data_IF_991451038484
#
_entry.id   IF_991451038484
#
_cell.length_a   1.000
_cell.length_b   1.000
_cell.length_c   1.000
_cell.angle_alpha   90.00
_cell.angle_beta   90.00
_cell.angle_gamma   90.00
#
_symmetry.space_group_name_H-M   'P 1'
#
loop_
_entity.id
_entity.type
_entity.pdbx_description
1 polymer ?
#
# COMPACT_ATOMS: atom_id res chain seq x y z
N UNK A 1 -2.67 5.58 30.05
CA UNK A 1 -4.07 6.46 30.02
C UNK A 1 -5.49 5.54 29.57
N UNK A 2 -6.66 6.40 29.64
CA UNK A 2 -7.83 5.68 29.18
C UNK A 2 -7.76 5.48 27.61
N UNK A 3 -8.60 4.24 27.12
CA UNK A 3 -8.25 4.16 26.28
C UNK A 3 -10.24 3.37 25.64
N UNK A 4 -10.21 4.44 24.34
CA UNK A 4 -11.51 4.56 23.90
C UNK A 4 -11.73 3.72 23.17
N UNK A 5 -12.55 2.75 23.73
CA UNK A 5 -13.05 1.43 23.06
C UNK A 5 -14.95 1.20 22.61
N UNK A 6 -15.36 1.84 21.33
CA UNK A 6 -16.16 1.76 20.89
C UNK A 6 -16.74 0.19 20.48
N UNK A 7 -17.61 -0.60 20.89
CA UNK A 7 -18.33 -1.56 20.42
C UNK A 7 -18.69 -1.94 19.18
N UNK A 8 -18.68 -3.20 18.09
CA UNK A 8 -18.90 -3.29 17.13
C UNK A 8 -20.12 -2.59 16.45
N UNK A 9 -20.19 -1.94 15.82
CA UNK A 9 -21.54 -1.10 14.97
C UNK A 9 -21.61 0.29 15.51
N UNK A 10 -20.82 0.81 16.79
CA UNK A 10 -20.61 2.02 16.87
C UNK A 10 -20.13 2.95 16.66
N UNK A 11 -20.26 4.25 16.61
CA UNK A 11 -19.48 5.15 15.67
C UNK A 11 -19.43 6.19 16.62
N UNK A 12 -18.04 6.22 17.31
CA UNK A 12 -17.53 7.62 18.00
C UNK A 12 -17.11 9.01 16.59
N UNK A 13 -17.52 9.71 17.03
CA UNK A 13 -17.62 10.87 16.25
C UNK A 13 -16.90 12.19 17.13
N UNK A 14 -15.38 12.13 16.30
CA UNK A 14 -14.88 13.30 17.20
C UNK A 14 -14.90 14.27 16.26
N UNK A 15 -15.61 15.73 16.58
CA UNK A 15 -15.73 16.88 15.91
C UNK A 15 -14.94 17.96 16.22
N UNK A 16 -13.96 18.18 17.11
CA UNK A 16 -13.18 18.95 17.73
C UNK A 16 -12.31 18.80 17.51
N UNK A 17 -10.98 19.43 17.56
CA UNK A 17 -9.85 19.53 17.75
C UNK A 17 -9.22 18.20 19.06
N UNK A 18 -7.95 17.41 18.20
CA UNK A 18 -7.54 15.86 18.53
C UNK A 18 -6.58 16.19 19.06
N UNK A 19 -5.50 15.60 20.21
CA UNK A 19 -4.15 15.58 20.42
C UNK A 19 -4.33 14.45 21.53
N UNK A 20 -3.00 13.69 20.99
CA UNK A 20 -2.70 12.39 21.61
C UNK A 20 -1.14 12.06 21.68
N UNK A 21 -0.20 11.63 22.11
CA UNK A 21 1.00 11.12 21.80
C UNK A 21 0.66 10.08 20.97
N UNK A 22 2.03 9.47 20.44
CA UNK A 22 2.29 8.27 19.72
C UNK A 22 1.94 7.00 20.67
N UNK A 23 0.75 6.98 20.88
CA UNK A 23 0.41 5.27 22.09
C UNK A 23 -0.89 5.01 21.56
N UNK A 24 -0.94 4.61 22.02
CA UNK A 24 -2.75 3.80 22.07
C UNK A 24 -3.83 4.19 22.90
N UNK A 25 -4.83 5.07 21.60
CA UNK A 25 -5.93 5.67 22.64
C UNK A 25 -7.12 5.16 22.36
N UNK A 26 -6.95 4.60 21.18
CA UNK A 26 -8.55 3.93 20.89
C UNK A 26 -8.28 2.63 20.66
N UNK A 27 -9.40 1.84 21.05
CA UNK A 27 -9.51 0.17 20.85
C UNK A 27 -10.99 -0.67 20.47
N UNK A 28 -11.15 -1.47 20.88
CA UNK A 28 -12.57 -1.92 20.26
C UNK A 28 -12.66 -2.11 18.63
N UNK A 29 -13.60 -2.77 18.59
CA UNK A 29 -14.04 -3.56 17.09
C UNK A 29 -15.23 -2.39 16.50
N UNK A 30 -15.60 -0.63 17.17
CA UNK A 30 -16.49 -0.33 16.95
C UNK A 30 -15.49 1.09 15.74
N UNK A 31 -16.19 1.98 15.08
CA UNK A 31 -15.30 2.90 14.50
C UNK A 31 -15.81 4.16 15.25
N UNK A 32 -14.26 4.50 14.90
CA UNK A 32 -13.89 5.83 15.25
C UNK A 32 -13.60 7.22 14.25
N UNK A 33 -14.33 8.09 13.90
CA UNK A 33 -14.83 9.04 12.74
C UNK A 33 -14.17 10.49 13.43
N UNK A 34 -13.48 11.05 12.47
CA UNK A 34 -12.94 12.43 12.84
C UNK A 34 -13.75 13.48 11.87
N UNK A 35 -14.09 14.49 12.54
CA UNK A 35 -14.85 15.33 11.61
C UNK A 35 -14.12 16.40 10.71
N UNK A 36 -14.72 16.57 9.63
CA UNK A 36 -13.70 17.54 8.83
C UNK A 36 -13.07 19.15 9.50
N UNK A 37 -13.52 19.27 10.74
CA UNK A 37 -12.97 20.71 11.34
C UNK A 37 -12.22 20.11 12.77
N UNK A 38 -11.73 18.44 12.69
CA UNK A 38 -10.67 17.93 13.64
C UNK A 38 -9.60 17.86 13.26
N UNK A 39 -8.80 16.80 12.49
CA UNK A 39 -7.59 16.72 12.62
C UNK A 39 -7.48 16.32 10.93
N UNK A 40 -5.98 16.78 9.88
CA UNK A 40 -6.32 16.03 8.76
C UNK A 40 -5.19 15.17 8.91
N UNK A 41 -4.51 14.57 9.97
CA UNK A 41 -3.67 13.72 10.38
C UNK A 41 -3.78 12.80 11.39
N UNK A 42 -3.50 11.56 11.37
CA UNK A 42 -3.95 10.40 12.05
C UNK A 42 -2.68 9.29 12.09
N UNK A 43 -2.16 8.85 13.26
CA UNK A 43 -1.44 7.92 13.29
C UNK A 43 -1.95 6.72 14.01
N UNK A 44 -1.25 5.25 12.98
CA UNK A 44 -2.01 4.14 13.09
C UNK A 44 -1.47 3.08 15.00
N UNK A 45 -0.47 4.62 15.69
CA UNK A 45 -0.10 4.08 16.93
C UNK A 45 -1.46 5.09 17.95
N UNK A 46 -2.07 5.36 17.48
CA UNK A 46 -3.48 5.71 18.37
C UNK A 46 -4.58 4.37 18.27
N UNK A 47 -4.01 3.43 17.40
CA UNK A 47 -4.79 2.40 17.13
C UNK A 47 -4.16 1.31 17.70
N UNK A 48 -2.57 1.31 17.98
CA UNK A 48 -2.04 0.14 18.70
C UNK A 48 -0.53 -0.24 17.68
N UNK A 49 -0.54 0.40 16.93
CA UNK A 49 0.45 -0.08 16.05
C UNK A 49 1.47 0.27 16.64
N UNK A 50 2.31 -0.51 16.70
CA UNK A 50 3.96 -0.69 17.46
C UNK A 50 5.29 -0.11 16.25
N UNK A 51 5.35 -0.60 15.12
CA UNK A 51 6.29 -0.41 14.55
C UNK A 51 7.54 -1.38 14.85
N UNK A 52 7.65 -2.56 15.61
CA UNK A 52 8.85 -3.17 16.52
C UNK A 52 8.70 -4.84 16.60
N UNK A 53 8.46 -5.13 14.89
CA UNK A 53 7.82 -6.01 14.22
C UNK A 53 7.15 -7.58 14.57
N UNK A 54 5.90 -7.03 14.71
CA UNK A 54 4.87 -7.84 14.94
C UNK A 54 3.91 -6.77 14.24
N UNK A 55 3.07 -7.56 13.45
CA UNK A 55 1.55 -7.61 12.70
C UNK A 55 0.89 -6.05 13.24
N UNK A 56 0.86 -5.46 12.47
CA UNK A 56 0.40 -3.94 12.65
C UNK A 56 -1.00 -3.38 11.47
N UNK A 57 -1.15 -4.77 11.33
CA UNK A 57 -2.10 -4.64 9.73
C UNK A 57 -3.44 -3.82 10.31
N UNK A 58 -3.88 -4.37 11.61
CA UNK A 58 -5.35 -4.17 12.26
C UNK A 58 -5.38 -2.61 12.45
N UNK A 59 -4.20 -2.47 12.90
CA UNK A 59 -4.35 -1.12 13.42
C UNK A 59 -4.10 0.21 12.47
N UNK A 60 -3.19 -0.05 11.64
CA UNK A 60 -2.85 0.61 10.11
C UNK A 60 -4.12 0.67 9.64
N UNK A 61 -5.24 -0.32 9.49
CA UNK A 61 -6.43 -0.45 8.15
C UNK A 61 -7.41 0.54 8.78
N UNK A 62 -7.83 0.53 10.58
CA UNK A 62 -8.59 1.29 11.52
C UNK A 62 -8.07 2.78 11.13
N UNK A 63 -6.24 3.24 10.78
CA UNK A 63 -6.15 4.35 10.71
C UNK A 63 -6.86 4.74 9.18
N UNK A 64 -6.57 3.90 8.45
CA UNK A 64 -7.25 4.46 6.88
C UNK A 64 -8.44 4.36 6.84
N UNK A 65 -9.13 3.39 7.45
CA UNK A 65 -10.89 3.46 7.38
C UNK A 65 -11.36 5.11 8.06
N UNK A 66 -10.79 5.00 9.37
CA UNK A 66 -10.91 6.63 9.83
C UNK A 66 -11.28 7.62 9.03
N UNK A 67 -10.08 7.72 8.05
CA UNK A 67 -9.99 8.86 7.08
C UNK A 67 -10.75 8.55 5.89
N UNK A 68 -10.92 7.33 6.06
CA UNK A 68 -12.30 6.95 4.78
C UNK A 68 -13.82 7.76 5.31
N UNK A 69 -14.07 7.60 6.63
CA UNK A 69 -15.31 8.03 6.90
C UNK A 69 -14.89 9.78 7.21
N UNK A 70 -14.30 10.43 7.04
CA UNK A 70 -13.71 11.67 6.94
C UNK A 70 -13.99 12.22 5.91
N UNK A 71 -13.83 11.42 4.71
CA UNK A 71 -13.59 10.90 3.08
C UNK A 71 -12.04 12.02 2.42
N UNK A 72 -10.73 11.47 3.94
CA UNK A 72 -10.21 11.91 3.07
C UNK A 72 -9.33 12.75 4.54
N UNK A 73 -7.49 12.91 4.33
CA UNK A 73 -6.63 12.72 5.45
C UNK A 73 -5.48 12.10 4.86
N UNK A 74 -4.24 12.40 5.79
CA UNK A 74 -3.06 11.91 6.23
C UNK A 74 -3.20 10.65 6.73
N UNK A 75 -2.89 9.00 6.87
CA UNK A 75 -2.38 8.11 7.67
C UNK A 75 -1.01 8.57 7.63
N UNK A 76 -0.54 9.03 8.82
CA UNK A 76 1.20 8.73 8.93
C UNK A 76 1.29 7.79 9.42
N UNK A 77 2.77 7.20 8.81
CA UNK A 77 3.11 5.98 9.55
C UNK A 77 4.93 6.72 10.10
N UNK A 78 4.72 6.60 11.63
CA UNK A 78 6.18 7.48 11.83
C UNK A 78 7.52 5.91 12.41
N UNK A 79 7.36 5.32 12.48
CA UNK A 79 8.37 4.26 12.72
C UNK A 79 8.66 3.43 11.50
N UNK A 80 10.35 3.49 11.68
CA UNK A 80 10.56 2.82 11.01
C UNK A 80 10.44 1.42 9.73
N UNK A 81 9.91 0.45 10.58
CA UNK A 81 9.38 -0.58 10.34
C UNK A 81 8.31 -1.15 10.88
N UNK A 82 7.28 -1.45 9.91
CA UNK A 82 5.83 -2.14 9.75
C UNK A 82 5.41 -3.07 9.39
N UNK A 83 5.12 -4.52 10.45
CA UNK A 83 5.18 -5.43 9.64
C UNK A 83 3.72 -5.76 8.91
N UNK A 84 3.39 -5.97 8.22
CA UNK A 84 1.73 -6.42 7.76
C UNK A 84 1.37 -7.31 6.96
N UNK A 85 0.31 -7.74 6.87
CA UNK A 85 -0.04 -9.24 6.13
C UNK A 85 -0.60 -8.26 4.76
N UNK A 86 -1.51 -7.31 5.23
CA UNK A 86 -2.26 -7.01 3.58
C UNK A 86 -2.83 -5.71 4.50
N UNK A 87 -2.99 -4.60 3.43
CA UNK A 87 -3.74 -2.95 3.38
C UNK A 87 -4.58 -3.10 2.39
N UNK A 88 -6.48 -2.75 2.60
CA UNK A 88 -6.74 -2.22 1.71
C UNK A 88 -7.01 -0.63 1.61
N UNK A 89 -7.03 -0.56 0.80
CA UNK A 89 -7.36 1.31 1.02
C UNK A 89 -8.59 1.44 -0.47
N UNK A 90 -9.84 1.17 -0.10
CA UNK A 90 -10.92 1.29 -0.66
C UNK A 90 -11.81 3.01 -0.60
N UNK A 91 -10.66 3.80 0.00
CA UNK A 91 -11.78 4.98 1.07
C UNK A 91 -11.07 6.05 -0.26
N UNK A 92 -11.61 7.16 -0.32
CA UNK A 92 -11.39 8.08 -0.93
C UNK A 92 -10.49 9.24 -0.57
N UNK A 93 -9.58 9.73 -1.25
CA UNK A 93 -8.49 10.87 -0.96
C UNK A 93 -8.00 10.69 0.55
N UNK A 94 -7.38 9.32 0.70
CA UNK A 94 -6.50 9.03 1.99
C UNK A 94 -5.23 8.87 1.61
N UNK A 95 -3.98 9.31 1.94
CA UNK A 95 -2.90 9.64 1.78
C UNK A 95 -2.15 8.89 2.72
N UNK A 96 -1.86 7.34 2.09
CA UNK A 96 -0.51 6.76 2.91
C UNK A 96 0.58 6.79 3.25
N UNK A 97 1.07 7.67 4.35
CA UNK A 97 2.19 8.62 3.93
C UNK A 97 3.18 8.13 5.07
N UNK A 98 4.97 7.56 4.75
CA UNK A 98 5.87 7.39 5.70
C UNK A 98 6.66 8.84 6.01
N UNK A 99 7.36 8.59 6.86
CA UNK A 99 8.75 10.05 7.27
C UNK A 99 9.92 9.03 6.30
N UNK A 100 10.73 10.47 5.84
CA UNK A 100 11.75 10.26 4.61
C UNK A 100 11.52 9.56 3.69
N UNK A 101 12.50 9.79 2.56
CA UNK A 101 12.23 9.53 1.45
C UNK A 101 12.15 7.97 0.86
N UNK A 102 10.86 7.55 0.88
CA UNK A 102 11.55 5.97 -0.18
C UNK A 102 11.99 5.58 -1.60
N UNK A 103 12.45 6.55 -1.72
CA UNK A 103 13.06 6.57 -3.00
C UNK A 103 14.39 6.99 -3.50
N UNK A 104 15.42 5.81 -3.81
CA UNK A 104 16.82 5.94 -3.67
C UNK A 104 17.11 5.98 -5.54
N UNK A 105 18.08 6.78 -5.65
CA UNK A 105 18.74 6.47 -7.03
C UNK A 105 19.54 5.84 -6.70
N UNK A 106 20.19 4.22 -7.31
CA UNK A 106 21.57 3.60 -7.41
C UNK A 106 21.80 2.76 -6.42
N UNK A 107 21.43 2.46 -5.04
CA UNK A 107 21.61 1.80 -3.95
C UNK A 107 20.94 0.69 -4.10
N UNK A 108 21.40 -0.45 -4.21
CA UNK A 108 20.00 -1.59 -3.96
C UNK A 108 19.47 -1.87 -3.68
N UNK A 109 19.06 -1.52 -1.98
CA UNK A 109 18.37 -1.58 -0.79
C UNK A 109 18.25 0.16 -0.94
N UNK A 110 16.96 0.86 0.09
CA UNK A 110 17.04 2.35 0.11
C UNK A 110 17.05 2.13 1.94
N UNK A 111 18.21 3.60 1.83
CA UNK A 111 18.51 3.89 3.21
C UNK A 111 17.80 3.86 4.39
N UNK A 112 18.65 3.93 5.76
CA UNK A 112 18.12 3.50 6.93
C UNK A 112 17.36 4.77 7.54
N UNK A 113 16.73 5.75 6.94
CA UNK A 113 15.76 6.28 7.33
C UNK A 113 14.23 6.04 6.91
N UNK A 114 13.94 5.44 5.73
CA UNK A 114 12.65 5.32 5.44
C UNK A 114 11.20 4.54 6.30
N UNK A 115 10.47 4.70 6.44
CA UNK A 115 9.17 3.90 6.81
C UNK A 115 9.15 2.72 5.77
N UNK A 116 9.19 1.41 6.16
CA UNK A 116 9.14 0.15 5.72
C UNK A 116 8.14 -0.13 6.00
N UNK A 117 7.19 -1.08 5.01
CA UNK A 117 6.01 -1.91 5.42
C UNK A 117 7.01 -3.31 4.87
N UNK A 118 6.93 -3.76 5.80
CA UNK A 118 7.28 -5.45 5.63
C UNK A 118 5.77 -6.41 5.25
N UNK A 119 5.34 -6.72 4.43
CA UNK A 119 4.65 -7.91 4.07
C UNK A 119 5.33 -8.88 4.28
N UNK A 120 4.41 -9.65 4.68
CA UNK A 120 4.61 -11.33 5.62
C UNK A 120 3.76 -12.19 4.99
N UNK A 121 2.65 -12.25 4.69
CA UNK A 121 0.91 -13.04 4.42
C UNK A 121 0.30 -12.16 3.63
N UNK A 122 -0.33 -12.73 2.66
CA UNK A 122 -2.06 -12.10 1.83
C UNK A 122 -1.28 -12.28 0.43
N UNK A 123 -2.00 -11.87 -0.53
CA UNK A 123 -2.14 -11.84 -1.93
C UNK A 123 -1.15 -10.38 -2.42
N UNK A 124 -1.75 -9.36 -1.35
CA UNK A 124 -0.64 -8.11 -2.10
C UNK A 124 -0.52 -7.21 -0.41
N UNK A 125 0.41 -6.86 -0.88
CA UNK A 125 0.75 -5.69 0.43
C UNK A 125 0.29 -4.55 0.75
N UNK A 126 -0.41 -3.79 -0.62
CA UNK A 126 -1.22 -2.82 -0.66
C UNK A 126 -2.07 -2.89 -1.90
N UNK A 127 -3.61 -3.54 -1.22
CA UNK A 127 -4.42 -3.28 -3.22
C UNK A 127 -5.67 -1.51 -2.37
N UNK A 128 -5.50 -1.53 -3.66
CA UNK A 128 -5.94 0.22 -4.40
C UNK A 128 -7.02 -0.27 -5.01
N UNK A 129 -8.81 0.52 -4.43
CA UNK A 129 -9.86 0.08 -5.10
C UNK A 129 -10.68 1.25 -5.22
N UNK A 130 -10.03 2.44 -4.52
CA UNK A 130 -10.28 4.33 -4.45
C UNK A 130 -9.30 5.23 -4.98
N UNK A 131 -9.63 6.49 -5.73
CA UNK A 131 -8.72 7.27 -5.54
C UNK A 131 -8.09 7.79 -4.18
N UNK A 132 -6.69 7.43 -4.07
CA UNK A 132 -5.36 7.38 -3.08
C UNK A 132 -4.32 7.81 -3.32
N UNK A 133 -3.41 7.75 -2.57
CA UNK A 133 -2.07 8.67 -2.68
C UNK A 133 -1.31 7.25 -1.66
N UNK A 134 -0.01 6.96 -2.47
CA UNK A 134 0.96 6.69 -1.78
C UNK A 134 2.19 7.42 -1.65
N UNK A 135 2.94 7.58 -0.33
CA UNK A 135 4.27 8.77 -0.22
C UNK A 135 4.96 8.16 0.59
N UNK A 136 6.45 8.27 0.09
CA UNK A 136 7.26 8.10 1.36
C UNK A 136 7.69 6.78 2.16
N UNK A 137 6.95 5.41 1.14
CA UNK A 137 7.50 4.57 1.75
C UNK A 137 8.02 3.55 0.75
N UNK A 138 8.70 2.17 1.59
CA UNK A 138 9.24 1.33 1.22
C UNK A 138 8.55 -0.03 1.19
N UNK A 139 7.78 -0.24 0.32
CA UNK A 139 7.33 -1.40 0.60
C UNK A 139 7.88 -2.99 0.10
N UNK A 140 7.81 -3.67 0.93
CA UNK A 140 8.99 -5.02 0.68
C UNK A 140 8.51 -6.00 1.22
N UNK A 141 8.06 -7.43 0.69
CA UNK A 141 8.14 -8.44 0.66
C UNK A 141 9.23 -9.33 1.70
N UNK A 142 8.79 -10.64 3.20
CA UNK A 142 10.03 -10.84 3.71
C UNK A 142 10.17 -12.46 2.80
N UNK A 143 10.23 -12.20 1.74
CA UNK A 143 10.73 -13.20 0.70
C UNK A 143 12.10 -13.00 0.83
N UNK A 144 12.92 -14.06 0.95
CA UNK A 144 14.23 -14.20 0.37
C UNK A 144 14.83 -14.32 -1.02
N UNK A 145 15.76 -13.31 -1.43
CA UNK A 145 15.58 -13.42 -3.01
C UNK A 145 16.96 -14.57 -2.78
N UNK A 146 16.70 -15.69 -2.85
CA UNK A 146 17.63 -16.93 -2.96
C UNK A 146 18.49 -16.65 -3.96
N UNK A 147 19.91 -17.05 -4.37
CA UNK A 147 21.01 -16.53 -4.91
C UNK A 147 20.93 -17.39 -6.59
N UNK A 148 19.75 -17.55 -6.81
CA UNK A 148 19.83 -18.00 -8.16
C UNK A 148 18.79 -17.67 -8.92
N UNK A 149 19.13 -16.97 -10.03
CA UNK A 149 18.37 -15.79 -10.71
C UNK A 149 17.80 -16.92 -12.25
N UNK A 150 16.54 -17.29 -11.79
CA UNK A 150 15.59 -16.05 -11.92
C UNK A 150 15.01 -16.13 -10.09
N UNK A 151 15.10 -15.16 -9.50
CA UNK A 151 14.82 -15.14 -7.98
C UNK A 151 13.44 -16.01 -7.38
N UNK A 152 13.62 -16.77 -6.85
CA UNK A 152 12.30 -17.84 -5.91
C UNK A 152 11.67 -16.89 -5.21
N UNK A 153 10.93 -16.50 -5.02
CA UNK A 153 10.04 -15.98 -3.63
C UNK A 153 9.91 -17.08 -2.56
N UNK A 154 10.51 -17.46 -1.86
CA UNK A 154 10.12 -18.89 -1.20
C UNK A 154 8.76 -18.61 0.14
N UNK A 155 8.21 -17.03 0.17
CA UNK A 155 6.79 -17.15 0.58
C UNK A 155 5.94 -17.77 -0.35
N UNK A 156 5.49 -18.73 0.28
CA UNK A 156 3.29 -19.45 -0.15
C UNK A 156 2.65 -17.66 0.12
N UNK A 157 2.02 -17.23 -0.30
CA UNK A 157 1.13 -16.21 -0.17
C UNK A 157 0.84 -14.73 -1.24
N UNK A 158 2.43 -14.30 -1.02
CA UNK A 158 2.75 -12.71 -1.40
C UNK A 158 3.34 -12.75 -2.92
N UNK A 159 1.98 -11.94 -3.72
CA UNK A 159 2.35 -11.95 -5.14
C UNK A 159 2.62 -10.54 -5.42
N UNK A 160 1.51 -9.74 -5.10
CA UNK A 160 2.40 -8.05 -5.49
C UNK A 160 2.40 -7.18 -4.19
N UNK A 161 2.97 -6.32 -4.87
CA UNK A 161 3.55 -5.00 -3.68
C UNK A 161 2.59 -4.07 -3.59
N UNK A 162 1.85 -3.54 -4.93
CA UNK A 162 1.41 -2.52 -5.42
C UNK A 162 0.08 -3.21 -6.09
N UNK A 163 -1.09 -3.04 -5.95
CA UNK A 163 -2.34 -4.05 -7.06
C UNK A 163 -3.09 -2.71 -7.00
N UNK A 164 -3.24 -1.89 -8.25
CA UNK A 164 -4.32 -0.77 -8.56
C UNK A 164 -5.38 -1.26 -9.54
N UNK A 165 -6.14 -1.87 -8.69
CA UNK A 165 -7.74 -2.42 -9.81
C UNK A 165 -8.65 -1.10 -9.86
N UNK A 166 -9.05 -0.01 -9.42
CA UNK A 166 -9.62 1.42 -9.46
C UNK A 166 -9.29 2.92 -8.92
N UNK A 167 -9.81 3.15 -10.04
CA UNK A 167 -9.09 5.12 -9.41
C UNK A 167 -8.36 5.53 -9.63
N UNK A 168 -7.90 7.02 -9.62
CA UNK A 168 -6.69 7.37 -9.99
C UNK A 168 -5.53 7.22 -8.74
N UNK A 169 -4.22 6.76 -8.90
CA UNK A 169 -3.57 6.74 -7.68
C UNK A 169 -2.32 7.91 -8.47
N UNK A 170 -1.64 8.66 -6.93
CA UNK A 170 -0.37 9.08 -7.25
C UNK A 170 0.48 8.54 -5.89
N UNK A 171 1.54 8.07 -6.53
CA UNK A 171 2.42 7.65 -6.06
C UNK A 171 3.69 8.31 -5.99
N UNK A 172 4.26 8.61 -5.21
CA UNK A 172 5.14 9.69 -5.10
C UNK A 172 6.38 9.50 -3.59
N UNK A 173 7.49 8.88 -4.11
CA UNK A 173 8.40 8.29 -3.22
C UNK A 173 8.81 7.19 -2.62
N UNK A 174 7.88 6.36 -3.68
CA UNK A 174 7.62 4.96 -3.44
C UNK A 174 8.33 3.73 -4.14
N UNK A 175 8.67 2.94 -3.05
CA UNK A 175 9.86 1.58 -3.80
C UNK A 175 8.98 0.43 -3.04
N UNK A 176 9.21 -0.64 -4.19
CA UNK A 176 8.61 -1.62 -4.30
C UNK A 176 9.39 -2.92 -4.26
N UNK A 177 9.42 -3.90 -3.38
CA UNK A 177 10.85 -4.63 -3.48
C UNK A 177 10.77 -6.20 -3.04
N UNK A 178 10.96 -7.17 -4.04
CA UNK A 178 11.11 -8.45 -3.28
C UNK A 178 9.37 -9.45 -3.43
N UNK A 179 8.69 -8.81 -4.78
CA UNK A 179 7.68 -9.28 -4.40
C UNK A 179 7.43 -9.87 -6.20
N UNK A 180 6.77 -11.08 -6.27
CA UNK A 180 6.21 -11.29 -7.77
C UNK A 180 6.17 -10.58 -8.61
N UNK A 181 5.36 -9.31 -8.41
CA UNK A 181 5.33 -7.82 -8.90
C UNK A 181 5.17 -7.37 -7.96
N UNK A 182 5.75 -6.09 -8.64
CA UNK A 182 6.50 -5.28 -7.60
C UNK A 182 4.96 -3.85 -7.40
N UNK A 183 4.54 -2.99 -9.13
CA UNK A 183 3.33 -2.62 -9.06
C UNK A 183 2.86 -2.91 -10.42
N UNK A 184 1.34 -3.83 -10.00
CA UNK A 184 0.48 -4.15 -10.88
C UNK A 184 -0.39 -3.00 -11.09
N UNK A 185 -0.87 -2.38 -12.27
CA UNK A 185 -2.29 -1.52 -12.82
C UNK A 185 -3.19 -2.45 -13.55
N UNK A 186 -4.09 -3.10 -12.50
CA UNK A 186 -5.29 -3.99 -13.65
C UNK A 186 -6.49 -3.01 -13.74
N UNK A 187 -7.43 -3.74 -14.55
CA UNK A 187 -8.29 -2.81 -15.12
C UNK A 187 -9.59 -2.34 -14.23
N UNK A 188 -9.48 -0.63 -14.51
CA UNK A 188 -10.42 0.01 -13.76
C UNK A 188 -9.33 1.18 -13.41
N UNK A 189 -8.61 1.16 -13.10
CA UNK A 189 -7.13 2.33 -12.30
C UNK A 189 -6.72 3.09 -13.32
N UNK A 190 -7.71 4.19 -13.64
CA UNK A 190 -7.43 5.38 -14.72
C UNK A 190 -6.41 6.59 -14.08
N UNK A 191 -5.42 7.17 -14.95
CA UNK A 191 -5.17 8.46 -14.60
C UNK A 191 -3.90 8.44 -13.49
N UNK A 192 -2.96 7.21 -13.54
CA UNK A 192 -2.32 6.79 -12.38
C UNK A 192 -1.00 7.58 -12.79
N UNK A 193 -0.23 8.35 -11.65
CA UNK A 193 0.96 9.38 -11.44
C UNK A 193 1.80 8.43 -10.41
N UNK A 194 3.17 8.17 -11.30
CA UNK A 194 4.22 7.45 -10.57
C UNK A 194 5.46 8.34 -10.48
N UNK A 195 5.81 9.22 -9.45
CA UNK A 195 6.95 10.41 -9.24
C UNK A 195 7.94 9.55 -8.32
N UNK A 196 9.53 9.72 -9.48
CA UNK A 196 10.40 9.34 -8.03
C UNK A 196 10.13 7.67 -7.28
N UNK A 197 9.64 7.10 -8.16
CA UNK A 197 8.98 5.55 -7.60
C UNK A 197 10.16 4.67 -8.43
N UNK A 198 10.33 3.70 -7.39
CA UNK A 198 11.58 2.25 -7.93
C UNK A 198 10.78 0.88 -7.35
N UNK A 199 11.12 0.12 -7.96
CA UNK A 199 10.92 -1.24 -7.97
C UNK A 199 12.58 -2.03 -8.21
N UNK A 200 12.35 -2.89 -7.57
CA UNK A 200 13.43 -3.70 -7.55
C UNK A 200 13.64 -5.51 -6.96
N UNK A 201 14.41 -6.18 -7.21
CA UNK A 201 14.41 -7.51 -6.80
C UNK A 201 13.04 -8.21 -7.02
N UNK A 202 12.02 -8.05 -8.29
CA UNK A 202 10.84 -8.77 -8.22
C UNK A 202 10.77 -9.75 -9.24
N UNK A 203 10.48 -10.79 -8.63
CA UNK A 203 10.61 -12.02 -9.77
C UNK A 203 9.83 -12.32 -10.97
N UNK A 204 8.64 -11.63 -11.29
CA UNK A 204 8.14 -11.58 -12.54
C UNK A 204 8.39 -9.94 -13.28
N UNK A 205 8.05 -9.06 -12.56
CA UNK A 205 7.63 -7.72 -12.56
C UNK A 205 7.72 -6.85 -11.75
N UNK A 206 8.72 -5.84 -12.39
CA UNK A 206 8.85 -4.79 -11.79
C UNK A 206 7.72 -3.76 -11.79
N UNK A 207 7.21 -3.33 -12.95
CA UNK A 207 5.64 -2.90 -13.45
C UNK A 207 5.03 -3.52 -14.58
N UNK A 208 4.08 -3.61 -14.03
CA UNK A 208 2.98 -4.16 -15.12
C UNK A 208 1.25 -3.61 -15.04
N UNK A 209 0.98 -3.02 -16.34
CA UNK A 209 -0.24 -2.41 -16.65
C UNK A 209 -0.74 -3.29 -17.59
N UNK A 210 -1.10 -4.10 -17.88
CA UNK A 210 -2.20 -5.20 -18.59
C UNK A 210 -3.74 -5.35 -18.02
N UNK A 211 -4.26 -5.57 -18.91
CA UNK A 211 -5.78 -6.29 -18.99
C UNK A 211 -5.37 -7.43 -18.61
N UNK A 212 -4.82 -8.23 -19.41
CA UNK A 212 -4.87 -9.85 -19.86
C UNK A 212 -3.75 -10.73 -18.71
N UNK A 213 -3.03 -9.65 -17.99
CA UNK A 213 -1.97 -10.73 -16.44
C UNK A 213 -2.69 -10.48 -15.28
N UNK A 214 -3.85 -9.84 -15.12
CA UNK A 214 -4.69 -9.68 -14.19
C UNK A 214 -5.83 -10.84 -14.53
N UNK A 215 -6.41 -10.92 -15.67
CA UNK A 215 -7.27 -11.57 -15.98
C UNK A 215 -6.74 -13.84 -15.97
N UNK A 216 -5.86 -13.68 -16.62
CA UNK A 216 -4.46 -14.35 -16.67
C UNK A 216 -4.12 -14.70 -15.45
N UNK A 217 -4.29 -14.24 -14.24
CA UNK A 217 -4.10 -14.57 -13.13
C UNK A 217 -5.13 -14.85 -11.94
N UNK A 218 -6.25 -14.37 -12.23
CA UNK A 218 -7.57 -14.31 -11.58
C UNK A 218 -8.14 -15.35 -11.86
N UNK A 219 -7.69 -16.23 -13.03
CA UNK A 219 -7.65 -17.76 -13.34
C UNK A 219 -6.45 -18.96 -11.83
N UNK A 220 -5.71 -18.49 -11.58
CA UNK A 220 -5.30 -18.85 -10.94
C UNK A 220 -4.91 -18.62 -9.38
N UNK A 221 -6.01 -16.71 -8.96
CA UNK A 221 -6.49 -17.05 -7.79
C UNK A 221 -7.69 -16.55 -7.68
N UNK A 222 -8.73 -17.55 -7.26
CA UNK A 222 -10.14 -17.34 -7.33
C UNK A 222 -10.71 -16.33 -6.52
N UNK A 223 -9.71 -15.51 -5.94
CA UNK A 223 -10.19 -14.24 -5.07
C UNK A 223 -10.20 -12.76 -5.83
N UNK A 224 -9.34 -12.84 -6.96
CA UNK A 224 -9.18 -11.43 -7.77
C UNK A 224 -10.66 -11.69 -8.83
N UNK A 225 -11.45 -10.61 -8.56
CA UNK A 225 -12.25 -10.32 -9.73
C UNK A 225 -11.65 -10.40 -11.16
N UNK A 226 -11.90 -11.19 -11.87
CA UNK A 226 -11.34 -10.57 -13.20
C UNK A 226 -11.25 -9.17 -13.96
N UNK A 227 -10.24 -8.88 -13.94
CA UNK A 227 -10.39 -7.60 -15.17
C UNK A 227 -11.14 -7.74 -16.25
N UNK A 228 -12.41 -6.79 -16.24
CA UNK A 228 -13.14 -6.85 -17.59
C UNK A 228 -11.98 -6.57 -18.96
N UNK A 229 -12.36 -7.33 -19.70
CA UNK A 229 -11.84 -7.31 -21.30
C UNK A 229 -11.53 -5.68 -21.85
N UNK A 230 -10.88 -4.53 -20.90
CA UNK A 230 -10.62 -3.21 -22.08
C UNK A 230 -9.56 -2.84 -21.00
N UNK A 231 -8.49 -2.25 -21.61
CA UNK A 231 -7.54 -1.25 -20.35
C UNK A 231 -8.08 -0.82 -21.84
N UNK A 232 -8.98 0.13 -21.71
CA UNK A 232 -9.55 1.62 -22.75
C UNK A 232 -9.49 2.99 -21.82
N UNK A 233 -8.13 3.76 -22.36
CA UNK A 233 -8.28 4.90 -21.47
C UNK A 233 -7.03 4.70 -20.10
N UNK A 234 -6.44 3.95 -20.18
CA UNK A 234 -5.73 4.60 -18.57
C UNK A 234 -4.11 5.17 -19.17
N UNK A 235 -4.69 6.13 -18.57
CA UNK A 235 -3.11 6.73 -18.50
C UNK A 235 -2.66 6.85 -17.69
N UNK A 236 -1.16 6.68 -17.66
CA UNK A 236 -0.18 6.42 -17.10
C UNK A 236 0.73 7.38 -17.57
N UNK A 237 1.28 8.21 -16.01
CA UNK A 237 2.35 9.15 -16.20
C UNK A 237 3.63 8.64 -14.79
N UNK A 238 4.30 8.34 -15.69
CA UNK A 238 5.45 7.84 -15.65
C UNK A 238 7.13 8.43 -15.35
N UNK A 239 8.10 8.85 -14.13
CA UNK A 239 8.56 10.07 -13.57
C UNK A 239 9.39 10.49 -12.92
N UNK A 240 10.81 10.17 -13.61
CA UNK A 240 12.32 9.70 -12.59
C UNK A 240 12.09 8.41 -11.98
N UNK A 241 11.28 7.31 -12.24
CA UNK A 241 11.24 6.04 -11.67
C UNK A 241 12.26 5.44 -11.96
N UNK A 242 12.96 4.76 -11.15
CA UNK A 242 13.88 3.89 -11.80
C UNK A 242 13.52 1.90 -10.83
N UNK A 243 13.21 1.28 -12.65
CA UNK A 243 13.05 0.10 -12.64
C UNK A 243 14.16 -1.01 -12.33
N UNK A 244 14.71 -1.66 -11.95
CA UNK A 244 16.18 -2.87 -11.86
C UNK A 244 15.98 -3.78 -11.10
N UNK A 245 16.70 -4.74 -11.22
CA UNK A 245 17.02 -6.05 -10.74
C UNK A 245 15.60 -6.85 -10.58
N UNK A 246 14.72 -7.09 -11.53
CA UNK A 246 13.67 -7.11 -12.05
C UNK A 246 13.45 -8.21 -12.74
N UNK A 247 12.63 -9.82 -12.72
CA UNK A 247 12.25 -10.48 -14.07
C UNK A 247 11.60 -9.68 -15.55
N UNK A 248 11.61 -8.73 -15.14
CA UNK A 248 10.99 -7.59 -16.34
C UNK A 248 11.05 -6.24 -15.64
N UNK A 249 11.61 -4.88 -16.30
CA UNK A 249 11.59 -4.37 -15.61
C UNK A 249 9.99 -3.54 -15.56
N UNK A 250 9.44 -3.29 -16.75
CA UNK A 250 8.00 -2.68 -17.47
C UNK A 250 7.70 -3.41 -18.49
N UNK A 251 6.16 -3.97 -18.04
CA UNK A 251 5.62 -4.73 -19.06
C UNK A 251 4.23 -3.36 -19.46
N UNK A 252 4.14 -3.34 -20.61
CA UNK A 252 3.14 -2.55 -20.76
C UNK A 252 2.14 -3.73 -22.10
N UNK A 253 0.89 -3.93 -21.67
CA UNK A 253 0.43 -4.57 -23.16
C UNK A 253 -1.21 -4.29 -22.98
N UNK A 254 -2.14 -3.88 -23.91
CA UNK A 254 -3.39 -4.17 -24.49
C UNK A 254 -3.69 -5.56 -24.47
N UNK A 255 -4.84 -5.58 -24.09
CA UNK A 255 -6.10 -6.63 -24.69
C UNK A 255 -6.47 -6.86 -26.07
N UNK A 256 -6.12 -7.85 -26.78
CA UNK A 256 -5.93 -8.46 -28.31
C UNK A 256 -7.68 -7.92 -28.54
#
# INVERSE_FOLDING_TARGET
>A
GAILSPDVGDTVTIDTSFEAGLYQVFGGDGTVAFGSKSIGTVYPEWWGAKGDGTDDSTAIQAAIDCMGVRKGGIVKLTKSNYVISELLMDTHNVVLQGEGRGYSYGSGEIAYETVRLTCTTGVWAIRLTAPVSLKNLFIVSNGNPGAAIPWVIVTAGVEYGVLIEQGFTVMEDVTVSKFQYGIVVANGANSNTFERCGTSYNTKAGFAATPGSAEGYACYHPNLTPPGSFINNTVLTVRNCNFRANGWGIILRSAW
#
